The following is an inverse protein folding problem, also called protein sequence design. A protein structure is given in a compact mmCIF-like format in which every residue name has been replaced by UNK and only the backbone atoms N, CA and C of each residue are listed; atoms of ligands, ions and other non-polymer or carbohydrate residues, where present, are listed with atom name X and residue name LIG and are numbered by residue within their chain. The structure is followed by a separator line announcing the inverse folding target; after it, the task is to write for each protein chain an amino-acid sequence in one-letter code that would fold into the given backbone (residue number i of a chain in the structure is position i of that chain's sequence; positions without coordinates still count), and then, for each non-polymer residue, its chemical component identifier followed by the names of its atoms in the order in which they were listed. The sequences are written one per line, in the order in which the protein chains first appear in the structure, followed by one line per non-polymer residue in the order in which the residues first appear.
data_IF_403570503226
#
_entry.id   IF_403570503226
#
_cell.length_a   1.000
_cell.length_b   1.000
_cell.length_c   1.000
_cell.angle_alpha   90.00
_cell.angle_beta   90.00
_cell.angle_gamma   90.00
#
_symmetry.space_group_name_H-M   'P 1'
#
loop_
_entity.id
_entity.type
_entity.pdbx_description
1 polymer ?
#
# COMPACT_ATOMS: atom_id res chain seq x y z
N UNK A 1 9.97 -13.30 -4.94
CA UNK A 1 8.68 -13.71 -5.72
C UNK A 1 9.45 -13.40 -7.20
N UNK A 2 9.27 -14.01 -8.45
CA UNK A 2 10.01 -13.85 -9.58
C UNK A 2 9.56 -12.41 -10.06
N UNK A 3 10.02 -11.94 -11.15
CA UNK A 3 9.63 -10.49 -11.94
C UNK A 3 7.84 -10.89 -12.56
N UNK A 4 8.02 -11.84 -13.34
CA UNK A 4 6.54 -11.99 -13.66
C UNK A 4 5.47 -12.44 -12.50
N UNK A 5 5.74 -12.73 -11.44
CA UNK A 5 4.32 -12.82 -10.36
C UNK A 5 4.63 -11.53 -10.08
N UNK A 6 5.45 -10.56 -9.67
CA UNK A 6 5.43 -9.02 -9.69
C UNK A 6 4.27 -8.67 -10.56
N UNK A 7 5.10 -8.39 -12.14
CA UNK A 7 4.03 -7.62 -12.82
C UNK A 7 2.56 -8.50 -13.04
N UNK A 8 2.33 -9.71 -12.74
CA UNK A 8 0.73 -9.80 -12.56
C UNK A 8 -0.03 -9.61 -11.05
N UNK A 9 0.62 -9.22 -10.42
CA UNK A 9 0.10 -8.60 -9.24
C UNK A 9 -0.19 -7.31 -9.56
N UNK A 10 0.72 -6.03 -10.21
CA UNK A 10 0.58 -4.85 -10.32
C UNK A 10 -0.57 -5.26 -11.18
N UNK A 11 -0.47 -6.21 -12.33
CA UNK A 11 -1.64 -5.99 -13.11
C UNK A 11 -3.21 -6.12 -12.75
N UNK A 12 -3.19 -6.81 -11.59
CA UNK A 12 -4.40 -7.27 -11.04
C UNK A 12 -4.87 -5.88 -9.65
N UNK A 13 -3.36 -5.06 -9.39
CA UNK A 13 -4.03 -3.90 -9.18
C UNK A 13 -4.28 -2.99 -9.40
N UNK A 14 -3.44 -3.03 -10.95
CA UNK A 14 -3.97 -1.96 -11.92
C UNK A 14 -5.86 -1.52 -12.30
N UNK A 15 -5.95 -3.08 -12.30
CA UNK A 15 -7.30 -3.24 -12.52
C UNK A 15 -8.47 -2.46 -11.28
N UNK A 16 -7.69 -2.67 -10.37
CA UNK A 16 -8.64 -2.69 -9.08
C UNK A 16 -8.42 -0.73 -8.64
N UNK A 17 -7.37 -0.32 -8.51
CA UNK A 17 -6.97 1.37 -7.82
C UNK A 17 -6.73 2.42 -9.15
N UNK A 18 -6.47 1.57 -10.56
CA UNK A 18 -6.23 2.07 -11.67
C UNK A 18 -5.33 2.41 -11.94
N UNK A 19 -4.97 2.73 -13.37
CA UNK A 19 -3.66 2.78 -14.07
C UNK A 19 -2.67 4.10 -13.58
N UNK A 20 -2.94 5.02 -12.55
CA UNK A 20 -1.96 5.72 -12.29
C UNK A 20 -1.41 5.13 -11.07
N UNK A 21 -1.66 4.41 -10.38
CA UNK A 21 -1.44 3.62 -9.30
C UNK A 21 -0.56 2.38 -9.57
N UNK A 22 -1.14 1.60 -11.07
CA UNK A 22 -0.31 0.09 -11.48
C UNK A 22 1.14 0.54 -12.14
N UNK A 23 0.92 2.18 -12.70
CA UNK A 23 1.80 2.57 -14.02
C UNK A 23 3.37 2.66 -12.07
N UNK A 24 2.92 3.31 -10.96
CA UNK A 24 3.74 4.16 -9.92
C UNK A 24 3.97 2.49 -9.34
N UNK A 25 3.40 1.32 -9.03
CA UNK A 25 3.99 0.24 -8.95
C UNK A 25 4.91 -0.46 -9.92
N UNK A 26 5.07 -0.48 -11.17
CA UNK A 26 5.71 -0.76 -12.08
C UNK A 26 7.21 -0.35 -11.90
N UNK A 27 7.24 1.51 -11.78
CA UNK A 27 8.10 2.14 -11.50
C UNK A 27 8.66 1.40 -10.02
N UNK A 28 8.11 1.65 -9.09
CA UNK A 28 8.46 0.94 -7.85
C UNK A 28 9.60 -0.40 -7.73
N UNK A 29 8.85 -1.29 -8.61
CA UNK A 29 9.17 -2.68 -8.72
C UNK A 29 10.77 -2.74 -9.22
N UNK A 30 10.53 -2.11 -10.57
CA UNK A 30 12.05 -1.51 -11.60
C UNK A 30 12.99 -1.04 -10.98
N UNK A 31 12.68 -0.66 -9.46
CA UNK A 31 13.79 0.83 -9.09
C UNK A 31 14.52 -0.28 -7.80
N UNK A 32 15.98 -0.12 -8.09
CA UNK A 32 17.13 -0.55 -7.45
C UNK A 32 17.56 0.31 -6.32
N UNK A 33 17.05 1.31 -5.60
CA UNK A 33 16.77 1.72 -4.85
C UNK A 33 16.04 3.32 -5.05
N UNK A 34 15.32 3.55 -3.55
CA UNK A 34 15.27 5.14 -3.73
C UNK A 34 13.33 5.59 -3.61
N UNK A 35 12.91 6.82 -2.99
CA UNK A 35 11.92 7.70 -3.26
C UNK A 35 12.48 8.24 -4.58
N UNK A 36 12.05 7.26 -6.15
CA UNK A 36 12.60 7.50 -7.25
C UNK A 36 14.05 7.95 -6.95
N UNK A 37 14.58 7.18 -6.16
CA UNK A 37 16.02 7.03 -6.62
C UNK A 37 17.11 7.21 -5.35
N UNK A 38 16.79 7.70 -4.30
CA UNK A 38 17.87 7.93 -2.93
C UNK A 38 16.93 7.27 -1.56
N UNK A 39 17.85 6.50 -1.37
CA UNK A 39 18.24 6.10 0.57
C UNK A 39 16.80 4.65 0.63
N UNK A 40 16.64 4.58 0.11
CA UNK A 40 15.19 3.26 0.24
C UNK A 40 15.84 2.30 -0.78
N UNK A 41 15.29 0.81 0.13
CA UNK A 41 16.19 0.00 -0.07
C UNK A 41 14.80 -1.07 -1.28
N UNK A 42 14.97 -1.42 -2.60
CA UNK A 42 14.36 -2.24 -3.17
C UNK A 42 13.21 -2.43 -2.87
N UNK A 43 11.80 -2.24 -3.52
CA UNK A 43 10.72 -2.68 -3.20
C UNK A 43 10.07 -4.32 -2.72
N UNK A 44 9.84 -4.24 -1.28
CA UNK A 44 9.95 -5.43 -1.33
C UNK A 44 8.38 -6.18 -1.51
N UNK A 45 8.54 -7.46 -2.20
CA UNK A 45 7.87 -8.15 -3.20
C UNK A 45 6.15 -9.07 -2.02
N UNK A 46 7.00 -9.16 -0.54
CA UNK A 46 5.36 -9.22 0.21
C UNK A 46 4.99 -7.72 0.12
N UNK A 47 5.27 -6.76 0.53
CA UNK A 47 4.68 -5.32 0.54
C UNK A 47 3.63 -5.48 -0.58
N UNK A 48 3.79 -5.75 -1.68
CA UNK A 48 3.24 -6.17 -3.15
C UNK A 48 1.57 -6.91 -2.63
N UNK A 49 2.11 -8.29 -1.99
CA UNK A 49 1.10 -9.23 -1.46
C UNK A 49 -0.10 -8.37 -0.55
N UNK A 50 1.10 -7.20 0.30
CA UNK A 50 0.06 -7.18 1.28
C UNK A 50 -1.09 -5.76 1.16
N UNK A 51 -0.61 -4.93 -0.35
CA UNK A 51 -1.36 -4.04 -0.67
C UNK A 51 -2.44 -4.91 -1.71
N UNK A 52 -2.30 -6.11 -2.05
CA UNK A 52 -3.01 -6.31 -3.18
C UNK A 52 -4.18 -7.04 -1.85
N UNK A 53 -3.99 -7.89 -1.10
CA UNK A 53 -4.95 -8.39 0.02
C UNK A 53 -5.80 -7.06 1.14
N UNK A 54 -5.26 -5.86 0.90
CA UNK A 54 -5.66 -4.84 1.60
C UNK A 54 -6.87 -4.44 0.59
N UNK A 55 -6.16 -4.36 -0.65
CA UNK A 55 -7.48 -4.04 -1.70
C UNK A 55 -8.59 -4.98 -2.20
N UNK A 56 -8.82 -6.21 -1.46
CA UNK A 56 -9.82 -6.91 -1.65
C UNK A 56 -10.30 -6.52 -0.66
N UNK A 57 -10.37 -5.90 0.62
CA UNK A 57 -10.71 -5.82 2.18
C UNK A 57 -11.32 -4.65 2.28
N UNK A 58 -10.46 -3.85 1.41
CA UNK A 58 -11.34 -2.31 1.55
C UNK A 58 -11.22 -1.83 0.59
N UNK A 59 -11.99 -0.88 -0.17
CA UNK A 59 -12.50 -0.19 -1.27
C UNK A 59 -11.56 1.16 -1.31
N UNK A 60 -10.23 1.04 -1.19
CA UNK A 60 -9.36 1.98 -1.87
C UNK A 60 -9.56 2.93 -2.85
N UNK A 61 -9.37 4.50 -2.22
CA UNK A 61 -9.44 5.72 -3.21
C UNK A 61 -8.75 5.48 -4.85
N UNK A 62 -8.79 4.57 -5.17
CA UNK A 62 -7.14 4.48 -6.41
C UNK A 62 -7.26 5.66 -7.07
N UNK A 63 -8.08 6.81 -7.47
CA UNK A 63 -7.89 7.90 -8.24
C UNK A 63 -6.64 9.06 -7.29
N UNK A 64 -6.99 8.46 -6.33
CA UNK A 64 -6.58 9.80 -5.12
C UNK A 64 -5.15 8.70 -4.02
N UNK A 65 -5.62 7.98 -4.24
CA UNK A 65 -4.14 7.17 -3.62
C UNK A 65 -2.54 7.42 -4.38
N UNK A 66 -1.53 7.68 -3.35
CA UNK A 66 -0.33 7.98 -3.53
C UNK A 66 0.06 6.66 -3.22
N UNK A 67 1.41 6.55 -3.55
CA UNK A 67 1.89 5.17 -3.48
C UNK A 67 3.53 5.57 -3.35
N UNK A 68 3.90 4.48 -2.26
CA UNK A 68 5.67 5.17 -2.29
C UNK A 68 7.09 3.78 -1.41
N UNK A 69 7.44 4.23 -1.25
CA UNK A 69 8.26 3.19 -0.40
C UNK A 69 9.11 4.08 0.97
N UNK A 70 9.47 3.01 1.81
CA UNK A 70 9.65 3.20 2.73
C UNK A 70 11.42 3.35 2.98
N UNK A 71 12.62 3.48 3.81
CA UNK A 71 13.97 3.20 3.65
C UNK A 71 13.82 2.10 3.77
N UNK A 72 13.20 0.61 4.09
CA UNK A 72 13.29 -0.41 4.51
C UNK A 72 12.67 -1.05 3.17
N UNK A 73 11.91 -0.68 1.93
CA UNK A 73 11.04 -1.09 0.78
C UNK A 73 9.97 -1.33 0.84
N UNK A 74 9.37 -1.49 1.80
CA UNK A 74 8.15 -1.22 2.06
C UNK A 74 7.27 -0.37 1.48
N UNK A 75 6.34 -0.59 1.05
CA UNK A 75 4.89 0.07 0.57
C UNK A 75 4.51 1.15 1.13
N UNK A 76 4.13 2.23 1.43
CA UNK A 76 3.32 2.84 1.97
C UNK A 76 2.49 3.25 0.88
N UNK A 77 1.36 4.01 1.21
CA UNK A 77 0.07 4.17 0.93
C UNK A 77 -0.39 5.64 1.43
N UNK A 78 -0.73 6.52 0.78
CA UNK A 78 -1.47 7.49 1.08
C UNK A 78 -2.52 7.91 0.63
N UNK A 79 -3.80 8.38 1.23
CA UNK A 79 -5.05 8.80 1.07
C UNK A 79 -5.56 9.93 1.83
N UNK A 80 -6.66 10.95 1.29
CA UNK A 80 -7.40 11.54 1.84
C UNK A 80 -8.62 10.58 2.00
N UNK A 81 -9.19 10.63 3.25
CA UNK A 81 -10.36 10.64 3.56
C UNK A 81 -11.21 11.59 3.70
N UNK A 82 -12.75 11.27 3.90
CA UNK A 82 -14.11 11.70 3.37
C UNK A 82 -14.25 13.40 4.53
N UNK A 83 -13.35 12.86 5.43
CA UNK A 83 -13.77 14.31 7.07
C UNK A 83 -12.13 15.19 6.08
N UNK A 84 -11.99 14.91 5.04
CA UNK A 84 -9.91 15.54 4.95
C UNK A 84 -8.97 15.18 5.76
N UNK A 85 -9.00 14.28 6.78
CA UNK A 85 -7.60 13.35 7.36
C UNK A 85 -7.00 12.70 6.21
N UNK A 86 -5.74 12.81 6.67
CA UNK A 86 -4.62 12.10 5.29
C UNK A 86 -4.40 11.40 6.24
N UNK A 87 -4.83 9.60 5.57
CA UNK A 87 -4.44 8.56 5.94
C UNK A 87 -3.15 7.53 5.55
N UNK A 88 -2.11 7.75 6.11
CA UNK A 88 -0.84 6.28 5.42
C UNK A 88 -1.47 5.52 6.04
N UNK A 89 -0.71 4.36 5.41
CA UNK A 89 -0.53 2.96 5.50
C UNK A 89 0.81 2.20 4.97
N UNK A 90 1.35 1.96 5.81
CA UNK A 90 2.79 1.28 5.60
C UNK A 90 2.57 0.22 5.68
N UNK A 91 2.78 -1.14 4.35
CA UNK A 91 2.80 -1.80 4.33
C UNK A 91 3.81 -3.11 4.48
N UNK A 92 3.76 -3.69 5.56
CA UNK A 92 4.96 -4.51 5.90
C UNK A 92 4.44 -5.91 5.91
N UNK A 93 5.53 -7.16 5.79
CA UNK A 93 5.18 -8.42 5.88
C UNK A 93 4.24 -8.86 6.68
N UNK A 94 2.94 -8.86 6.21
CA UNK A 94 1.37 -9.33 7.05
C UNK A 94 1.16 -7.99 7.83
N UNK A 95 1.67 -7.05 8.32
CA UNK A 95 1.42 -6.19 8.75
C UNK A 95 1.13 -4.69 8.12
N UNK A 96 0.34 -4.00 8.17
CA UNK A 96 -0.68 -2.85 8.00
C UNK A 96 -0.48 -2.15 9.53
N UNK A 97 0.37 -0.78 9.36
CA UNK A 97 0.22 0.37 10.55
C UNK A 97 -0.78 1.66 9.61
N UNK A 98 -1.19 1.74 9.84
CA UNK A 98 -2.61 3.19 9.75
C UNK A 98 -1.92 4.08 10.81
N UNK A 99 -1.90 5.15 9.96
CA UNK A 99 -1.68 6.66 10.83
C UNK A 99 -2.32 7.64 10.01
N UNK A 100 -2.13 8.60 10.84
CA UNK A 100 -2.85 9.66 11.23
C UNK A 100 -2.61 10.46 11.97
N UNK A 101 -3.04 11.49 12.00
CA UNK A 101 -2.38 13.52 12.82
C UNK A 101 -3.09 12.61 14.04
N UNK A 102 -4.15 11.93 14.33
CA UNK A 102 -4.51 12.01 15.45
C UNK A 102 -4.47 10.64 16.42
N UNK A 103 -3.87 9.45 15.58
CA UNK A 103 -3.36 7.98 16.17
C UNK A 103 -2.65 7.26 14.66
N UNK A 104 -1.97 6.34 15.62
CA UNK A 104 -1.23 4.94 14.85
C UNK A 104 -1.82 4.25 14.76
N UNK A 105 -2.34 2.84 14.07
CA UNK A 105 -2.72 1.69 14.55
C UNK A 105 -2.22 0.55 13.38
N UNK A 106 -1.86 -0.59 14.49
CA UNK A 106 -0.69 -1.18 13.94
C UNK A 106 -1.76 -2.84 13.54
N UNK A 107 -2.29 -3.56 12.14
CA UNK A 107 -2.83 -4.56 12.26
C UNK A 107 -2.44 -5.59 11.60
N UNK A 108 -2.30 -6.96 11.81
CA UNK A 108 -2.25 -7.96 11.19
C UNK A 108 -3.15 -8.11 9.31
N UNK A 109 -2.45 -8.20 8.28
CA UNK A 109 -3.63 -8.11 7.00
C UNK A 109 -4.33 -9.11 6.95
N UNK A 110 -3.71 -10.48 7.37
CA UNK A 110 -4.72 -11.01 7.13
C UNK A 110 -5.63 -11.27 8.61
N UNK A 111 -5.78 -10.33 9.19
CA UNK A 111 -6.49 -10.43 10.34
C UNK A 111 -7.94 -10.71 9.48
N UNK A 112 -9.38 -11.65 10.09
CA UNK A 112 -10.52 -11.51 9.58
C UNK A 112 -11.42 -10.49 9.67
N UNK A 113 -11.05 -9.81 10.78
CA UNK A 113 -11.95 -8.62 11.21
C UNK A 113 -10.97 -7.62 10.67
N UNK A 114 -10.33 -7.36 9.87
CA UNK A 114 -9.20 -6.22 9.26
C UNK A 114 -9.99 -5.26 8.96
N UNK A 115 -11.37 -5.78 7.94
CA UNK A 115 -12.15 -4.49 7.90
C UNK A 115 -13.07 -3.87 8.67
N UNK A 116 -13.76 -4.91 9.49
CA UNK A 116 -14.21 -4.29 10.90
C UNK A 116 -13.60 -3.30 11.09
N UNK A 117 -12.47 -3.77 11.96
CA UNK A 117 -11.64 -2.91 12.75
C UNK A 117 -11.03 -1.28 12.29
N UNK A 118 -10.77 -1.59 10.75
CA UNK A 118 -10.86 -0.16 10.01
C UNK A 118 -12.09 0.31 9.82
N UNK A 119 -12.90 -0.02 9.78
CA UNK A 119 -14.71 0.70 9.98
C UNK A 119 -14.87 1.84 10.88
N UNK A 120 -14.41 0.85 12.29
CA UNK A 120 -14.43 1.44 13.43
C UNK A 120 -13.20 2.48 13.61
N UNK A 121 -12.51 2.93 12.80
CA UNK A 121 -11.83 3.96 12.44
C UNK A 121 -12.70 5.16 11.44
N UNK A 122 -12.82 5.92 12.37
CA UNK A 122 -13.80 7.01 11.80
C UNK A 122 -12.35 8.37 11.32
N UNK A 123 -12.40 7.69 9.72
CA UNK A 123 -11.55 8.84 9.14
C UNK A 123 -12.94 9.49 8.39
#
# INVERSE_FOLDING_TARGET
MSQSVIDHQIAILRHQLGDRVGDRLQRLSAAEAGWDGRDALPMNPQSLESLATLSQTLPLPGQDLAVFLEHNGNLVISWSATNGTVVDASLGPRLLEISTDAFTLELAIDDPLLAQRIAEIRF
#
